data_IF_346091708445
#
_entry.id   IF_346091708445
#
_cell.length_a   1.000
_cell.length_b   1.000
_cell.length_c   1.000
_cell.angle_alpha   90.00
_cell.angle_beta   90.00
_cell.angle_gamma   90.00
#
_symmetry.space_group_name_H-M   'P 1'
#
loop_
_entity.id
_entity.type
_entity.pdbx_description
1 polymer ?
#
# COMPACT_ATOMS: atom_id res chain seq x y z
N UNK A 1 -5.91 18.50 -3.44
CA UNK A 1 -6.39 17.14 -3.86
C UNK A 1 -5.78 15.88 -3.73
N UNK A 2 -6.52 14.98 -3.01
CA UNK A 2 -5.25 13.67 -2.37
C UNK A 2 -5.46 12.50 -3.69
N UNK A 3 -4.62 12.68 -4.28
CA UNK A 3 -3.87 11.60 -5.19
C UNK A 3 -3.93 9.84 -4.66
N UNK A 4 -4.74 9.00 -5.62
CA UNK A 4 -3.96 7.34 -4.96
C UNK A 4 -2.11 7.61 -4.89
N UNK A 5 -1.63 7.22 -3.52
CA UNK A 5 -0.52 6.79 -3.70
C UNK A 5 0.18 5.42 -4.35
N UNK A 6 0.22 5.26 -5.24
CA UNK A 6 0.24 3.97 -5.56
C UNK A 6 1.86 3.78 -5.75
N UNK A 7 2.24 2.96 -5.23
CA UNK A 7 3.71 2.45 -4.16
C UNK A 7 5.08 2.97 -5.37
N UNK A 8 4.49 2.84 -6.43
CA UNK A 8 5.46 3.24 -7.68
C UNK A 8 6.05 4.73 -7.12
N UNK A 9 5.04 5.83 -6.68
CA UNK A 9 5.42 6.69 -6.81
C UNK A 9 6.69 7.14 -5.29
N UNK A 10 6.33 5.71 -4.21
CA UNK A 10 7.55 6.14 -3.17
C UNK A 10 8.80 5.20 -3.28
N UNK A 11 8.30 4.35 -4.51
CA UNK A 11 9.48 3.75 -5.53
C UNK A 11 9.49 3.64 -6.85
N UNK A 12 10.13 4.95 -7.08
CA UNK A 12 10.48 5.01 -8.75
C UNK A 12 11.54 4.17 -9.71
N UNK A 13 12.73 4.05 -8.64
CA UNK A 13 13.69 3.10 -9.01
C UNK A 13 12.89 1.68 -9.23
N UNK A 14 12.37 1.36 -8.37
CA UNK A 14 11.76 0.05 -8.71
C UNK A 14 10.49 -0.04 -9.58
N UNK A 15 10.20 0.75 -9.99
CA UNK A 15 8.48 1.18 -10.74
C UNK A 15 8.38 -0.33 -11.92
N UNK A 16 9.52 -0.24 -12.37
CA UNK A 16 10.08 -1.51 -13.69
C UNK A 16 9.65 -3.28 -12.56
N UNK A 17 10.36 -2.96 -11.48
CA UNK A 17 10.44 -4.34 -10.78
C UNK A 17 8.68 -4.67 -10.07
N UNK A 18 8.47 -3.78 -9.54
CA UNK A 18 7.07 -4.17 -8.99
C UNK A 18 5.96 -4.40 -9.94
N UNK A 19 6.27 -3.68 -11.29
CA UNK A 19 5.60 -4.08 -12.84
C UNK A 19 5.33 -5.77 -12.94
N UNK A 20 7.25 -6.31 -13.06
CA UNK A 20 7.53 -7.25 -13.96
C UNK A 20 7.28 -8.62 -12.26
N UNK A 21 7.45 -8.05 -10.85
CA UNK A 21 7.02 -8.74 -9.98
C UNK A 21 5.40 -8.91 -9.50
N UNK A 22 4.88 -7.90 -10.16
CA UNK A 22 3.12 -7.74 -10.20
C UNK A 22 2.86 -8.94 -10.96
N UNK A 23 3.84 -8.96 -12.21
CA UNK A 23 3.06 -10.15 -13.53
C UNK A 23 3.93 -11.54 -12.83
N UNK A 24 4.88 -11.32 -12.78
CA UNK A 24 5.21 -12.90 -12.17
C UNK A 24 5.23 -13.71 -11.40
N UNK A 25 4.11 -12.56 -10.30
CA UNK A 25 4.40 -13.22 -8.97
C UNK A 25 2.59 -12.53 -8.21
N UNK A 26 2.07 -13.71 -7.79
CA UNK A 26 0.49 -13.84 -7.91
C UNK A 26 0.33 -13.13 -6.05
N UNK A 27 1.98 -13.25 -5.55
CA UNK A 27 1.61 -12.92 -3.87
C UNK A 27 1.89 -11.41 -3.98
N UNK A 28 2.62 -11.35 -4.90
CA UNK A 28 2.82 -9.53 -4.72
C UNK A 28 2.09 -8.95 -5.47
N UNK A 29 1.03 -9.50 -6.06
CA UNK A 29 -0.45 -9.16 -6.82
C UNK A 29 -0.94 -8.36 -5.85
N UNK A 30 -1.04 -9.53 -4.41
CA UNK A 30 -2.34 -9.34 -4.00
C UNK A 30 -2.07 -8.36 -2.50
N UNK A 31 -1.00 -8.28 -2.79
CA UNK A 31 -0.16 -7.25 -1.20
C UNK A 31 -0.08 -6.01 -1.93
N UNK A 32 -0.13 -5.68 -3.01
CA UNK A 32 0.06 -4.29 -3.70
C UNK A 32 -1.80 -3.89 -3.84
N UNK A 33 -2.80 -4.77 -4.16
CA UNK A 33 -3.88 -4.65 -4.11
C UNK A 33 -3.93 -4.07 -2.87
N UNK A 34 -3.91 -5.15 -1.37
CA UNK A 34 -3.92 -5.08 -0.36
C UNK A 34 -3.56 -3.27 0.46
N UNK A 35 -2.30 -2.93 -0.09
CA UNK A 35 -1.55 -1.84 0.22
C UNK A 35 -2.82 -0.81 -0.70
N UNK A 36 -3.03 -0.77 -1.56
CA UNK A 36 -3.98 0.24 -2.57
C UNK A 36 -5.40 0.27 -1.93
N UNK A 37 -6.13 -0.89 -1.28
CA UNK A 37 -6.92 -0.45 -0.52
C UNK A 37 -7.13 -0.01 0.86
N UNK A 38 -6.11 -0.20 1.56
CA UNK A 38 -5.13 0.34 2.60
C UNK A 38 -5.84 1.88 1.86
N UNK A 39 -5.20 2.16 1.37
CA UNK A 39 -4.47 3.85 1.18
C UNK A 39 -6.32 4.46 0.83
N UNK A 40 -6.81 4.04 -0.02
CA UNK A 40 -7.99 4.24 0.00
C UNK A 40 -8.76 3.87 1.16
N UNK A 41 -9.04 3.16 2.33
CA UNK A 41 -9.65 3.16 3.43
C UNK A 41 -9.03 4.32 4.41
N UNK A 42 -7.20 4.26 4.28
CA UNK A 42 -7.12 5.50 5.16
C UNK A 42 -8.01 6.71 4.55
N UNK A 43 -7.62 7.28 2.83
CA UNK A 43 -8.37 8.51 2.89
C UNK A 43 -10.02 8.96 2.78
N UNK A 44 -10.71 7.30 2.89
CA UNK A 44 -11.98 7.59 2.92
C UNK A 44 -12.41 7.84 4.56
N UNK A 45 -11.56 7.02 5.30
CA UNK A 45 -11.70 7.68 6.54
C UNK A 45 -11.25 8.65 7.15
N UNK A 46 -10.14 9.46 6.24
CA UNK A 46 -9.96 11.25 6.56
C UNK A 46 -10.69 11.82 6.14
N UNK A 47 -11.43 11.35 4.91
CA UNK A 47 -12.83 11.68 4.43
C UNK A 47 -14.14 12.05 4.89
N UNK A 48 -13.88 10.84 5.61
CA UNK A 48 -15.56 10.88 6.15
C UNK A 48 -14.98 10.67 7.63
N UNK A 49 -15.10 12.03 8.15
CA UNK A 49 -14.58 12.82 9.08
C UNK A 49 -15.02 12.47 10.55
N UNK A 50 -16.46 11.34 10.33
CA UNK A 50 -17.74 11.30 11.04
C UNK A 50 -17.56 10.62 12.17
N UNK A 51 -16.88 9.36 12.16
CA UNK A 51 -16.72 8.32 12.61
C UNK A 51 -15.19 6.87 12.50
N UNK A 52 -14.75 7.65 12.10
CA UNK A 52 -13.13 6.54 12.26
C UNK A 52 -12.95 6.63 13.74
N UNK A 53 -13.14 5.29 14.30
CA UNK A 53 -12.63 5.08 16.10
C UNK A 53 -11.05 5.05 15.68
N UNK A 54 -10.42 5.77 16.22
CA UNK A 54 -8.76 6.06 16.28
C UNK A 54 -7.83 4.66 15.93
N UNK A 55 -8.81 3.75 17.11
CA UNK A 55 -8.20 2.41 16.48
C UNK A 55 -8.20 1.90 15.30
N UNK A 56 -9.11 2.34 14.54
CA UNK A 56 -9.15 1.55 12.82
C UNK A 56 -8.04 2.78 12.54
N UNK A 57 -8.20 3.70 12.01
CA UNK A 57 -6.58 4.60 11.51
C UNK A 57 -5.55 4.30 12.47
N UNK A 58 -4.98 4.27 13.11
CA UNK A 58 -4.23 3.44 13.93
C UNK A 58 -3.66 2.05 13.71
N UNK A 59 -5.03 0.97 13.45
CA UNK A 59 -4.86 -0.39 12.71
C UNK A 59 -4.24 -0.46 11.18
N UNK A 60 -4.50 0.61 10.44
CA UNK A 60 -4.44 0.97 8.94
C UNK A 60 -3.15 1.31 9.25
N UNK A 61 -2.55 2.32 9.74
CA UNK A 61 -1.33 2.87 9.78
C UNK A 61 -0.46 1.68 9.76
N UNK A 62 -0.56 0.85 11.03
CA UNK A 62 0.14 -0.08 11.28
C UNK A 62 0.31 -1.28 9.47
N UNK A 63 -0.69 -1.87 9.27
CA UNK A 63 -0.88 -2.42 7.75
C UNK A 63 -0.25 -1.98 6.83
N UNK A 64 -0.06 -0.30 6.67
CA UNK A 64 0.43 0.50 5.57
C UNK A 64 1.92 0.28 5.85
N UNK A 65 2.35 0.28 7.09
CA UNK A 65 4.17 0.22 7.08
C UNK A 65 4.09 -1.44 6.95
N UNK A 66 3.50 -2.71 7.48
CA UNK A 66 4.17 -3.64 7.39
C UNK A 66 3.75 -4.23 5.55
N UNK A 67 2.57 -4.06 5.18
CA UNK A 67 2.74 -4.20 3.38
C UNK A 67 4.13 -3.47 2.74
N UNK A 68 4.59 -1.80 3.46
CA UNK A 68 5.09 -1.71 2.83
C UNK A 68 6.90 -2.28 3.17
N UNK A 69 7.16 -2.76 4.14
CA UNK A 69 8.07 -3.61 4.45
C UNK A 69 8.05 -4.66 3.93
N UNK A 70 6.76 -5.20 3.62
CA UNK A 70 7.04 -6.51 2.65
C UNK A 70 7.46 -6.74 1.17
N UNK A 71 6.49 -5.46 0.46
CA UNK A 71 6.91 -5.05 -0.69
C UNK A 71 8.18 -4.78 -0.82
N UNK A 72 8.61 -3.90 0.14
CA UNK A 72 10.40 -3.49 0.09
C UNK A 72 11.38 -5.33 -0.05
N UNK A 73 10.82 -6.02 0.92
CA UNK A 73 11.37 -6.61 1.18
C UNK A 73 11.31 -7.85 0.12
N UNK A 74 10.13 -8.42 -0.77
CA UNK A 74 10.22 -8.38 -2.03
C UNK A 74 10.87 -7.92 -3.28
N UNK A 75 11.39 -6.90 -3.38
CA UNK A 75 11.93 -5.78 -3.92
C UNK A 75 13.51 -5.87 -3.67
N UNK A 76 13.63 -6.84 -2.75
CA UNK A 76 15.35 -6.89 -2.24
C UNK A 76 15.69 -7.88 -2.42
N UNK A 77 14.82 -9.05 -2.14
CA UNK A 77 14.99 -10.12 -1.98
C UNK A 77 14.94 -10.98 -3.63
N UNK A 78 14.30 -10.63 -4.56
CA UNK A 78 14.22 -10.44 -5.87
C UNK A 78 15.57 -9.73 -6.74
#
# INVERSE_FOLDING_TARGET
MITKHPIYQDFPEYADKIKDLFHNNDEFQVLLHSYTKLDEKIYKIETDEELAMNDELTQLRKNRVFLKDEIFNFLKDN
#
